data_IF_059140350927
#
_entry.id   IF_059140350927
#
_cell.length_a   1.000
_cell.length_b   1.000
_cell.length_c   1.000
_cell.angle_alpha   90.00
_cell.angle_beta   90.00
_cell.angle_gamma   90.00
#
_symmetry.space_group_name_H-M   'P 1'
#
loop_
_entity.id
_entity.type
_entity.pdbx_description
1 polymer ?
#
# COMPACT_ATOMS: atom_id res chain seq x y z
N UNK A 1 -7.82 27.76 36.51
CA UNK A 1 -6.68 27.48 36.31
C UNK A 1 -6.57 26.19 35.76
N UNK A 2 -6.73 24.81 36.85
CA UNK A 2 -6.40 24.01 36.72
C UNK A 2 -7.60 22.71 35.68
N UNK A 3 -8.69 23.59 35.44
CA UNK A 3 -9.70 22.97 34.43
C UNK A 3 -9.79 22.98 32.78
N UNK A 4 -8.45 23.59 32.78
CA UNK A 4 -7.82 24.26 31.39
C UNK A 4 -6.72 22.96 31.36
N UNK A 5 -6.27 23.18 32.01
CA UNK A 5 -5.12 22.28 32.42
C UNK A 5 -5.05 20.60 32.41
N UNK A 6 -6.61 20.00 32.89
CA UNK A 6 -6.59 19.26 32.62
C UNK A 6 -7.39 18.57 31.51
N UNK A 7 -7.91 19.91 30.58
CA UNK A 7 -8.46 19.40 29.56
C UNK A 7 -7.45 19.44 28.45
N UNK A 8 -6.68 20.12 28.40
CA UNK A 8 -4.75 19.74 27.98
C UNK A 8 -4.56 18.71 27.85
N UNK A 9 -4.26 18.30 29.00
CA UNK A 9 -3.31 16.77 29.37
C UNK A 9 -4.76 15.73 28.62
N UNK A 10 -5.55 16.05 28.76
CA UNK A 10 -6.68 14.87 28.67
C UNK A 10 -6.52 14.73 27.01
N UNK A 11 -6.54 15.76 26.69
CA UNK A 11 -6.42 15.77 24.70
C UNK A 11 -5.47 15.44 24.00
N UNK A 12 -4.19 15.61 24.67
CA UNK A 12 -2.64 14.82 24.69
C UNK A 12 -2.80 13.57 24.84
N UNK A 13 -3.08 13.42 26.09
CA UNK A 13 -3.08 11.48 26.11
C UNK A 13 -4.34 10.89 24.95
N UNK A 14 -5.16 11.31 24.05
CA UNK A 14 -5.98 10.52 23.20
C UNK A 14 -5.15 10.93 21.54
N UNK A 15 -4.67 11.46 21.43
CA UNK A 15 -3.54 11.59 20.76
C UNK A 15 -2.08 10.35 20.60
N UNK A 16 -1.88 10.65 21.16
CA UNK A 16 -0.80 9.57 21.57
C UNK A 16 -1.58 7.87 21.71
N UNK A 17 -2.43 7.59 21.79
CA UNK A 17 -3.30 6.55 22.15
C UNK A 17 -3.82 5.52 20.93
N UNK A 18 -3.29 6.61 19.79
CA UNK A 18 -3.73 6.13 18.37
C UNK A 18 -2.58 5.26 17.95
N UNK A 19 -2.74 3.66 18.31
CA UNK A 19 -1.38 2.83 17.67
C UNK A 19 -1.76 3.04 16.32
N UNK A 20 -0.61 3.97 15.36
CA UNK A 20 -0.02 3.87 14.31
C UNK A 20 0.65 2.41 13.56
N UNK A 21 -0.28 1.93 14.03
CA UNK A 21 0.23 -0.18 13.45
C UNK A 21 -0.85 -0.77 12.83
N UNK A 22 -1.50 -0.29 12.50
CA UNK A 22 -3.09 -0.70 12.00
C UNK A 22 -2.92 0.09 10.24
N UNK A 23 -2.01 0.78 9.77
CA UNK A 23 -2.02 1.14 8.79
C UNK A 23 -0.85 0.54 7.66
N UNK A 24 -0.16 -0.28 7.93
CA UNK A 24 0.80 -0.86 7.56
C UNK A 24 0.73 -2.53 7.05
N UNK A 25 -0.81 -2.96 7.21
CA UNK A 25 -1.21 -4.34 7.32
C UNK A 25 -1.79 -4.89 6.40
N UNK A 26 -1.65 -4.29 4.38
CA UNK A 26 -2.39 -4.44 3.78
C UNK A 26 -1.62 -4.10 2.26
N UNK A 27 -0.67 -4.22 2.01
CA UNK A 27 0.04 -4.76 0.86
C UNK A 27 0.31 -6.13 1.20
N UNK A 28 -0.59 -6.56 0.51
CA UNK A 28 -0.33 -8.65 0.53
C UNK A 28 1.15 -9.10 0.25
N UNK A 29 1.63 -9.59 1.47
CA UNK A 29 2.82 -10.71 0.92
C UNK A 29 3.29 -10.88 0.31
N UNK A 30 2.71 -10.13 -1.54
CA UNK A 30 3.38 -10.65 -3.01
C UNK A 30 4.40 -9.66 -3.05
N UNK A 31 6.00 -9.89 -3.16
CA UNK A 31 6.99 -9.77 -3.05
C UNK A 31 6.70 -9.26 -4.76
N UNK A 32 7.56 -8.31 -4.94
CA UNK A 32 7.72 -7.04 -6.00
C UNK A 32 8.71 -7.72 -7.26
N UNK A 33 8.44 -8.11 -8.26
CA UNK A 33 8.82 -8.02 -9.55
C UNK A 33 9.04 -7.21 -10.44
N UNK A 34 10.33 -7.10 -11.14
CA UNK A 34 10.61 -5.72 -12.36
C UNK A 34 9.23 -6.18 -13.30
N UNK A 35 8.88 -5.04 -13.60
CA UNK A 35 8.17 -4.74 -14.85
C UNK A 35 8.94 -5.23 -16.55
N UNK A 36 8.49 -6.45 -16.71
CA UNK A 36 8.82 -7.09 -17.92
C UNK A 36 8.10 -6.78 -19.18
N UNK A 37 6.46 -6.35 -19.47
CA UNK A 37 6.43 -5.67 -20.00
C UNK A 37 6.39 -4.59 -20.70
N UNK A 38 6.43 -5.12 -22.28
CA UNK A 38 6.93 -3.75 -22.81
C UNK A 38 6.27 -2.54 -23.04
N UNK A 39 4.79 -2.69 -22.66
CA UNK A 39 3.78 -1.72 -22.64
C UNK A 39 4.05 -0.78 -21.57
N UNK A 40 4.30 -1.20 -21.01
CA UNK A 40 4.87 -0.60 -18.92
C UNK A 40 5.99 -0.23 -19.35
N UNK A 41 6.91 0.13 -20.13
CA UNK A 41 8.11 1.08 -20.09
C UNK A 41 7.29 2.19 -19.87
N UNK A 42 8.43 2.99 -19.40
CA UNK A 42 8.65 4.11 -19.19
C UNK A 42 7.38 4.68 -18.02
N UNK A 43 7.00 4.04 -17.54
CA UNK A 43 5.99 4.17 -16.09
C UNK A 43 6.69 4.79 -14.93
N UNK A 44 6.59 5.84 -14.31
CA UNK A 44 7.25 6.31 -12.73
C UNK A 44 7.67 5.25 -11.80
N UNK A 45 6.72 3.85 -12.07
CA UNK A 45 7.50 2.50 -11.33
C UNK A 45 7.84 1.77 -12.45
N UNK A 46 8.72 0.64 -11.85
CA UNK A 46 9.60 -0.42 -12.26
C UNK A 46 9.50 -1.45 -11.74
N UNK A 47 8.61 -1.63 -10.66
CA UNK A 47 8.67 -2.71 -10.20
C UNK A 47 6.50 -3.21 -10.42
N UNK A 48 6.02 -4.36 -10.34
CA UNK A 48 4.51 -4.88 -10.11
C UNK A 48 4.51 -6.14 -9.01
N UNK A 49 3.64 -6.41 -8.25
CA UNK A 49 3.44 -7.51 -7.24
C UNK A 49 2.49 -8.67 -7.95
N UNK A 50 2.56 -9.48 -8.16
CA UNK A 50 1.61 -10.82 -8.48
C UNK A 50 1.10 -11.70 -7.42
N UNK A 51 -0.55 -11.73 -7.22
CA UNK A 51 -1.42 -11.71 -8.69
C UNK A 51 -2.10 -10.08 -9.10
N UNK A 52 -1.72 -9.48 -9.68
CA UNK A 52 -2.49 -8.16 -10.20
C UNK A 52 -3.86 -8.41 -9.84
N UNK A 53 -4.32 -7.16 -10.02
CA UNK A 53 -5.96 -6.88 -9.41
C UNK A 53 -6.89 -7.43 -10.70
N UNK A 54 -6.32 -8.17 -11.73
CA UNK A 54 -7.47 -8.85 -12.55
C UNK A 54 -7.16 -10.19 -12.02
N UNK A 55 -6.28 -10.65 -11.04
CA UNK A 55 -5.99 -11.92 -10.70
C UNK A 55 -5.05 -12.82 -11.47
N UNK A 56 -4.25 -12.34 -12.62
CA UNK A 56 -3.29 -12.72 -13.47
C UNK A 56 -1.77 -12.93 -12.45
N UNK A 57 -1.57 -14.26 -11.99
CA UNK A 57 -0.20 -15.11 -11.38
C UNK A 57 1.39 -14.67 -11.67
N UNK A 58 1.18 -14.10 -13.05
CA UNK A 58 2.33 -13.69 -14.38
C UNK A 58 1.80 -12.76 -14.48
N UNK A 59 3.23 -12.48 -15.32
CA UNK A 59 3.42 -11.07 -15.96
C UNK A 59 3.09 -11.59 -17.58
N UNK A 60 3.18 -12.53 -18.02
CA UNK A 60 2.84 -13.32 -19.24
C UNK A 60 1.96 -13.44 -19.40
N UNK A 61 1.22 -14.62 -18.22
CA UNK A 61 -0.65 -14.79 -18.52
C UNK A 61 -1.33 -13.34 -18.36
N UNK A 62 -0.98 -11.76 -18.23
CA UNK A 62 -1.61 -10.78 -18.53
C UNK A 62 -1.27 -10.09 -19.49
N UNK A 63 0.09 -10.33 -19.94
CA UNK A 63 0.40 -10.08 -21.40
C UNK A 63 -0.23 -10.70 -22.29
N UNK A 64 -0.64 -11.68 -22.40
CA UNK A 64 -1.86 -12.53 -23.57
C UNK A 64 -3.05 -12.22 -23.51
N UNK A 65 -3.52 -11.78 -22.00
CA UNK A 65 -4.72 -10.84 -21.53
C UNK A 65 -4.78 -9.41 -22.60
N UNK A 66 -3.72 -9.08 -22.31
CA UNK A 66 -3.45 -7.62 -23.22
C UNK A 66 -3.05 -7.38 -24.77
N UNK A 67 -2.87 -9.23 -25.38
CA UNK A 67 -3.21 -8.82 -26.90
C UNK A 67 -4.08 -9.16 -28.11
N UNK A 68 -5.22 -8.67 -27.28
CA UNK A 68 -7.06 -8.93 -27.86
C UNK A 68 -7.21 -7.75 -28.40
#
# INVERSE_FOLDING_TARGET
MDLLWVLSVSMLTVCVAIPMDAAAGSHSLFTCEPITLRMCQGLPYNSTFMPNILNHYDQQTAALAMEV
#
